data_IF_526238797076
#
_entry.id   IF_526238797076
#
_cell.length_a   1.000
_cell.length_b   1.000
_cell.length_c   1.000
_cell.angle_alpha   90.00
_cell.angle_beta   90.00
_cell.angle_gamma   90.00
#
_symmetry.space_group_name_H-M   'P 1'
#
loop_
_entity.id
_entity.type
_entity.pdbx_description
1 polymer ?
#
# COMPACT_ATOMS: atom_id res chain seq x y z
N UNK A 1 -12.78 -20.47 16.22
CA UNK A 1 -13.52 -21.05 15.39
C UNK A 1 -14.44 -20.30 14.73
N UNK A 2 -14.64 -18.92 15.24
CA UNK A 2 -14.89 -17.42 14.84
C UNK A 2 -15.17 -17.20 13.39
N UNK A 3 -13.70 -16.96 13.63
CA UNK A 3 -13.12 -16.52 12.22
C UNK A 3 -13.11 -17.73 10.70
N UNK A 4 -13.02 -18.75 11.10
CA UNK A 4 -13.41 -19.49 9.80
C UNK A 4 -14.67 -19.85 9.33
N UNK A 5 -15.63 -19.42 10.07
CA UNK A 5 -17.35 -18.83 9.96
C UNK A 5 -17.31 -18.04 8.96
N UNK A 6 -16.40 -16.42 9.05
CA UNK A 6 -16.60 -15.64 8.63
C UNK A 6 -16.12 -15.75 6.93
N UNK A 7 -14.50 -16.17 7.19
CA UNK A 7 -13.84 -16.81 5.90
C UNK A 7 -14.95 -17.76 5.42
N UNK A 8 -15.93 -18.37 5.48
CA UNK A 8 -16.75 -19.20 4.50
C UNK A 8 -17.82 -18.22 4.49
N UNK A 9 -18.36 -17.37 4.85
CA UNK A 9 -19.44 -16.37 4.29
C UNK A 9 -19.01 -15.44 3.14
N UNK A 10 -17.69 -15.34 3.38
CA UNK A 10 -17.33 -13.92 2.77
C UNK A 10 -16.53 -15.07 1.29
N UNK A 11 -16.42 -16.30 1.16
CA UNK A 11 -16.40 -16.95 0.44
C UNK A 11 -18.09 -17.47 -0.74
N UNK A 12 -18.97 -17.63 0.57
CA UNK A 12 -20.11 -18.01 -0.21
C UNK A 12 -20.95 -16.40 -0.83
N UNK A 13 -20.13 -15.18 -0.42
CA UNK A 13 -20.65 -13.97 -1.08
C UNK A 13 -19.98 -13.60 -2.38
N UNK A 14 -18.70 -14.33 -2.16
CA UNK A 14 -18.35 -14.37 -3.82
C UNK A 14 -18.86 -15.00 -5.03
N UNK A 15 -19.35 -16.10 -4.55
CA UNK A 15 -20.04 -17.24 -5.17
C UNK A 15 -21.42 -16.65 -5.75
N UNK A 16 -22.05 -16.36 -4.76
CA UNK A 16 -23.18 -15.52 -5.08
C UNK A 16 -23.51 -14.32 -5.98
N UNK A 17 -22.20 -13.20 -5.96
CA UNK A 17 -22.34 -12.64 -6.41
C UNK A 17 -21.90 -12.58 -7.92
N UNK A 18 -21.03 -13.74 -8.28
CA UNK A 18 -20.64 -14.66 -9.85
C UNK A 18 -22.11 -14.91 -10.42
N UNK A 19 -22.77 -15.64 -9.29
CA UNK A 19 -23.96 -16.07 -9.93
C UNK A 19 -25.29 -15.61 -10.39
N UNK A 20 -25.31 -14.31 -9.57
CA UNK A 20 -26.24 -13.48 -9.99
C UNK A 20 -26.44 -12.11 -10.63
N UNK A 21 -24.61 -11.56 -11.01
CA UNK A 21 -24.22 -10.68 -11.37
C UNK A 21 -24.31 -10.45 -12.91
N UNK A 22 -25.07 -11.03 -13.78
CA UNK A 22 -25.50 -11.21 -15.18
C UNK A 22 -26.69 -11.15 -15.74
N UNK A 23 -27.04 -9.91 -15.99
CA UNK A 23 -28.64 -9.66 -16.28
C UNK A 23 -28.73 -8.28 -16.75
N UNK A 24 -27.76 -7.78 -17.78
CA UNK A 24 -28.24 -6.69 -18.54
C UNK A 24 -27.97 -6.91 -20.08
N UNK A 25 -28.61 -7.57 -20.37
CA UNK A 25 -28.47 -7.59 -21.75
C UNK A 25 -29.86 -6.84 -22.24
N UNK A 26 -30.53 -5.63 -22.82
CA UNK A 26 -31.05 -5.95 -23.96
C UNK A 26 -31.28 -4.03 -24.46
N UNK A 27 -30.73 -4.06 -25.56
CA UNK A 27 -31.28 -3.17 -26.70
C UNK A 27 -31.35 -1.18 -25.94
N UNK A 28 -30.83 -0.38 -26.86
CA UNK A 28 -31.28 0.73 -27.66
C UNK A 28 -30.06 0.58 -28.86
N UNK A 29 -30.60 0.42 -29.70
CA UNK A 29 -30.09 0.93 -30.79
C UNK A 29 -30.20 2.60 -31.10
N UNK A 30 -29.94 3.52 -31.31
CA UNK A 30 -29.96 4.98 -31.33
C UNK A 30 -29.10 5.24 -33.29
N UNK A 31 -30.13 5.43 -33.68
CA UNK A 31 -30.15 5.73 -34.80
C UNK A 31 -28.88 6.85 -35.09
N UNK A 32 -27.72 6.51 -35.33
CA UNK A 32 -26.94 8.39 -35.99
C UNK A 32 -27.53 8.95 -37.11
N UNK A 33 -28.31 10.15 -36.88
CA UNK A 33 -28.63 10.85 -37.87
C UNK A 33 -27.38 11.94 -38.08
N UNK A 34 -26.47 11.89 -39.18
CA UNK A 34 -25.91 13.16 -39.83
C UNK A 34 -26.55 14.48 -39.22
N UNK A 35 -25.12 15.38 -38.19
CA UNK A 35 -25.11 16.81 -37.73
C UNK A 35 -23.87 16.97 -37.64
N UNK A 36 -23.42 18.07 -38.12
CA UNK A 36 -22.29 19.23 -38.48
C UNK A 36 -21.69 18.89 -37.15
N UNK A 37 -20.56 19.28 -37.56
CA UNK A 37 -19.43 19.60 -36.71
C UNK A 37 -19.14 21.57 -37.01
N UNK A 38 -19.47 21.68 -35.99
CA UNK A 38 -19.11 23.09 -35.40
C UNK A 38 -18.53 23.22 -34.09
N UNK A 39 -17.01 23.46 -34.45
CA UNK A 39 -15.58 24.12 -33.72
C UNK A 39 -16.11 24.90 -32.91
N UNK A 40 -16.01 25.05 -31.40
CA UNK A 40 -16.10 26.56 -30.62
C UNK A 40 -15.00 25.94 -29.86
N UNK A 41 -13.85 26.72 -29.66
CA UNK A 41 -12.68 27.24 -29.44
C UNK A 41 -13.21 27.19 -27.64
N UNK A 42 -13.02 26.65 -26.86
CA UNK A 42 -12.91 26.97 -25.24
C UNK A 42 -11.04 26.69 -24.40
N UNK A 43 -10.67 28.17 -24.16
CA UNK A 43 -9.62 28.39 -24.15
C UNK A 43 -9.23 27.41 -22.42
N UNK A 44 -7.79 26.76 -22.69
CA UNK A 44 -7.56 26.18 -21.14
C UNK A 44 -7.00 27.53 -20.36
N UNK A 45 -6.74 27.37 -19.25
CA UNK A 45 -5.88 27.76 -18.55
C UNK A 45 -4.86 27.15 -17.60
N UNK A 46 -3.65 27.96 -18.61
CA UNK A 46 -2.47 27.41 -18.03
C UNK A 46 -2.14 27.58 -16.50
N UNK A 47 -1.96 26.63 -15.66
CA UNK A 47 -1.29 26.72 -14.64
C UNK A 47 0.60 26.14 -14.50
N UNK A 48 0.90 27.39 -14.95
CA UNK A 48 2.63 26.78 -14.73
C UNK A 48 2.82 26.91 -13.14
N UNK A 49 3.84 25.82 -12.89
CA UNK A 49 4.52 25.91 -11.52
C UNK A 49 5.67 25.47 -12.08
N UNK A 50 6.53 26.02 -11.82
CA UNK A 50 8.37 25.61 -11.60
C UNK A 50 8.42 24.85 -10.57
N UNK A 51 8.93 24.04 -10.09
CA UNK A 51 10.08 23.68 -9.63
C UNK A 51 11.11 22.85 -10.05
N UNK A 52 12.16 23.61 -10.15
CA UNK A 52 13.69 23.32 -10.98
C UNK A 52 14.06 23.30 -9.48
N UNK A 53 14.97 21.88 -9.22
CA UNK A 53 15.62 21.90 -7.94
C UNK A 53 16.75 22.11 -8.80
N UNK A 54 17.71 22.98 -8.29
CA UNK A 54 19.00 23.46 -8.88
C UNK A 54 19.85 23.05 -7.92
N UNK A 55 20.90 21.68 -8.60
CA UNK A 55 21.85 21.17 -7.79
C UNK A 55 23.35 22.09 -7.84
N UNK A 56 23.10 22.85 -6.80
CA UNK A 56 24.74 23.41 -6.96
C UNK A 56 25.65 22.85 -5.21
N UNK A 57 26.49 22.36 -5.67
CA UNK A 57 27.95 22.13 -4.89
C UNK A 57 27.71 23.05 -3.54
N UNK A 58 27.73 22.80 -2.00
CA UNK A 58 28.25 23.25 -1.34
C UNK A 58 28.36 22.29 -0.02
N UNK A 59 30.10 22.18 0.10
CA UNK A 59 30.28 21.62 1.37
C UNK A 59 29.64 22.49 2.51
N UNK A 60 29.20 22.18 3.19
CA UNK A 60 28.83 22.39 4.72
C UNK A 60 29.28 21.41 5.96
N UNK A 61 30.67 22.00 6.44
CA UNK A 61 30.85 21.12 7.41
C UNK A 61 29.77 21.73 8.76
N UNK A 62 29.31 21.29 9.50
CA UNK A 62 28.53 21.79 10.26
C UNK A 62 28.61 20.93 11.70
N UNK A 63 29.51 20.36 12.88
CA UNK A 63 29.42 19.99 14.07
C UNK A 63 28.42 21.14 14.90
N UNK A 64 26.99 20.06 14.73
CA UNK A 64 26.28 20.14 16.05
C UNK A 64 24.56 19.04 15.58
N UNK A 65 24.88 18.32 16.99
CA UNK A 65 23.65 17.52 16.66
C UNK A 65 22.57 17.42 16.76
N UNK A 66 21.95 16.86 15.93
CA UNK A 66 20.84 16.45 16.17
C UNK A 66 20.53 15.30 15.77
N UNK A 67 19.92 14.93 16.68
CA UNK A 67 19.83 12.99 17.09
C UNK A 67 19.18 12.06 16.00
N UNK A 68 18.26 12.60 14.72
CA UNK A 68 17.38 12.24 14.07
C UNK A 68 17.17 12.51 12.31
N UNK A 69 18.92 12.01 12.07
CA UNK A 69 18.61 12.38 10.60
C UNK A 69 18.97 10.85 9.76
N UNK A 70 17.95 10.12 9.68
CA UNK A 70 17.87 9.03 8.96
C UNK A 70 18.71 8.90 7.93
N UNK A 71 19.94 8.00 7.41
CA UNK A 71 20.93 8.14 6.88
C UNK A 71 20.66 8.05 5.39
N UNK A 72 19.70 9.16 4.96
CA UNK A 72 19.49 9.51 2.98
C UNK A 72 20.71 9.33 2.91
N UNK A 73 21.83 9.38 2.86
CA UNK A 73 23.43 9.54 1.85
C UNK A 73 23.21 8.07 1.96
N UNK A 74 22.93 6.83 2.99
CA UNK A 74 23.42 5.63 2.43
C UNK A 74 21.94 5.17 1.92
N UNK A 75 21.16 5.59 1.98
CA UNK A 75 19.95 4.86 0.65
C UNK A 75 19.69 5.72 -0.23
N UNK A 76 20.27 6.47 -0.83
CA UNK A 76 20.54 7.35 -1.80
C UNK A 76 22.18 6.69 -2.81
N UNK A 77 22.99 5.66 -1.90
CA UNK A 77 23.72 5.40 -2.95
C UNK A 77 23.18 3.98 -3.24
N UNK A 78 22.55 3.27 -3.10
CA UNK A 78 21.86 2.05 -3.34
C UNK A 78 20.36 2.17 -4.58
N UNK A 79 20.05 3.23 -4.61
CA UNK A 79 18.84 3.02 -5.59
C UNK A 79 19.41 4.20 -6.93
N UNK A 80 18.99 4.12 -7.95
CA UNK A 80 19.36 5.49 -8.72
C UNK A 80 18.32 6.66 -8.74
N UNK A 81 18.65 7.39 -8.99
CA UNK A 81 17.74 8.98 -9.01
C UNK A 81 16.18 8.87 -8.93
N UNK A 82 16.16 8.26 -9.82
CA UNK A 82 14.72 8.12 -10.42
C UNK A 82 13.77 6.95 -9.95
N UNK A 83 14.83 5.66 -9.26
CA UNK A 83 13.56 4.74 -8.13
C UNK A 83 13.46 5.29 -6.67
N UNK A 84 14.94 6.13 -6.22
CA UNK A 84 14.63 6.86 -4.96
C UNK A 84 13.38 7.64 -4.72
N UNK A 85 13.01 8.24 -5.12
CA UNK A 85 11.59 8.53 -5.12
C UNK A 85 10.67 7.55 -4.85
N UNK A 86 10.45 6.62 -6.08
CA UNK A 86 9.49 5.42 -5.64
C UNK A 86 9.66 4.46 -4.27
N UNK A 87 11.09 4.28 -3.83
CA UNK A 87 11.40 3.78 -2.46
C UNK A 87 10.75 4.38 -1.58
N UNK A 88 11.52 6.07 -1.07
CA UNK A 88 10.89 6.71 -0.37
C UNK A 88 9.79 6.89 -0.32
N UNK A 89 8.64 6.96 -1.28
CA UNK A 89 7.17 6.79 -1.06
C UNK A 89 6.43 5.24 -0.66
N UNK A 90 7.26 4.69 -1.16
CA UNK A 90 6.75 2.59 -0.67
C UNK A 90 7.38 2.66 1.11
N UNK A 91 8.50 3.59 1.27
CA UNK A 91 8.88 3.24 2.72
C UNK A 91 7.59 4.06 3.59
N UNK A 92 7.71 5.44 3.29
CA UNK A 92 6.31 5.94 4.20
C UNK A 92 4.61 5.66 4.06
N UNK A 93 4.89 4.83 2.92
CA UNK A 93 3.59 4.05 2.88
C UNK A 93 3.70 2.84 3.85
N UNK A 94 4.83 2.21 4.50
CA UNK A 94 4.68 1.16 4.57
C UNK A 94 5.67 1.53 6.02
N UNK A 95 5.24 3.04 6.88
CA UNK A 95 5.30 3.41 8.60
C UNK A 95 6.92 3.44 8.49
N UNK A 96 7.55 3.92 7.14
CA UNK A 96 9.07 3.69 7.74
C UNK A 96 9.84 2.55 7.58
N UNK A 97 9.22 1.31 7.20
CA UNK A 97 9.78 0.37 7.67
C UNK A 97 10.48 -0.33 6.64
N UNK A 98 10.91 0.61 5.67
CA UNK A 98 11.93 0.19 5.04
C UNK A 98 13.54 1.64 5.14
N UNK A 99 13.10 2.07 6.15
CA UNK A 99 14.47 2.60 5.91
C UNK A 99 15.69 2.05 7.03
N UNK A 100 17.08 2.31 6.31
CA UNK A 100 17.72 1.25 6.89
C UNK A 100 19.00 2.17 6.91
N UNK A 101 19.96 2.18 8.34
CA UNK A 101 21.45 3.20 8.12
C UNK A 101 22.24 2.04 7.67
N UNK A 102 22.58 0.98 7.59
CA UNK A 102 23.58 0.09 7.27
C UNK A 102 23.78 -0.75 6.30
N UNK A 103 24.60 -1.70 6.14
CA UNK A 103 24.25 -2.54 5.05
C UNK A 103 23.65 -3.63 5.29
N UNK A 104 23.87 -4.42 6.58
CA UNK A 104 23.49 -5.18 7.83
C UNK A 104 21.85 -4.94 7.73
N UNK A 105 21.62 -3.76 8.05
CA UNK A 105 19.70 -3.58 8.16
C UNK A 105 19.26 -4.09 6.92
N UNK A 106 20.42 -3.68 5.61
CA UNK A 106 19.64 -3.43 4.13
C UNK A 106 19.11 -4.81 3.90
N UNK A 107 19.95 -5.61 3.96
CA UNK A 107 20.57 -7.20 3.81
C UNK A 107 19.11 -7.86 4.84
N UNK A 108 18.80 -8.08 5.90
CA UNK A 108 17.61 -8.06 6.46
C UNK A 108 16.37 -7.76 5.95
N UNK A 109 15.92 -6.24 5.34
CA UNK A 109 14.91 -5.99 4.35
C UNK A 109 14.73 -6.93 3.41
N UNK A 110 15.97 -6.75 3.08
CA UNK A 110 16.23 -7.57 1.61
C UNK A 110 15.46 -8.97 1.48
N UNK A 111 15.75 -9.67 2.60
CA UNK A 111 15.69 -10.70 2.76
C UNK A 111 14.28 -11.06 3.73
N UNK A 112 13.36 -10.32 4.26
CA UNK A 112 12.26 -10.12 4.34
C UNK A 112 11.26 -9.63 3.31
N UNK A 113 11.72 -8.96 2.15
CA UNK A 113 10.49 -8.50 1.54
C UNK A 113 10.72 -7.25 0.84
N UNK A 114 11.61 -6.72 1.37
CA UNK A 114 12.28 -5.45 0.49
C UNK A 114 11.85 -5.42 -1.41
N UNK A 115 11.45 -5.01 -1.70
CA UNK A 115 11.47 -5.20 -3.47
C UNK A 115 13.16 -4.35 -3.44
N UNK A 116 14.03 -4.99 -4.36
CA UNK A 116 15.04 -4.24 -5.13
C UNK A 116 14.69 -3.82 -6.44
N UNK A 117 15.54 -2.74 -6.83
CA UNK A 117 15.62 -1.85 -7.82
C UNK A 117 14.75 -1.88 -8.96
N UNK A 118 15.41 -3.38 -9.69
CA UNK A 118 14.42 -3.99 -10.93
C UNK A 118 13.09 -4.80 -10.29
N UNK A 119 12.96 -4.48 -8.98
CA UNK A 119 11.06 -4.97 -9.15
C UNK A 119 10.13 -2.93 -8.90
N UNK A 120 11.33 -2.19 -8.21
CA UNK A 120 10.54 -0.94 -8.22
C UNK A 120 10.23 -0.38 -10.05
N UNK A 121 11.46 -0.79 -10.68
CA UNK A 121 11.03 -0.30 -11.90
C UNK A 121 10.30 -1.36 -12.54
N UNK A 122 10.23 -2.76 -12.47
CA UNK A 122 8.76 -3.30 -13.47
C UNK A 122 7.45 -2.92 -12.89
N UNK A 123 7.46 -2.56 -11.61
CA UNK A 123 6.21 -1.73 -11.01
C UNK A 123 5.88 0.00 -11.51
N UNK A 124 6.71 0.56 -11.74
CA UNK A 124 6.95 1.52 -12.45
C UNK A 124 6.52 1.97 -13.75
N UNK A 125 6.71 0.66 -14.38
CA UNK A 125 6.04 0.23 -16.16
C UNK A 125 4.95 -0.15 -16.05
N UNK A 126 4.93 -0.78 -15.36
CA UNK A 126 3.45 -2.05 -15.08
C UNK A 126 2.21 -1.33 -14.94
N UNK A 127 1.38 -2.18 -15.06
CA UNK A 127 -0.04 -1.17 -14.79
C UNK A 127 -0.42 -1.93 -13.63
N UNK A 128 -0.62 -1.26 -12.87
CA UNK A 128 -0.98 -2.32 -11.19
C UNK A 128 -2.43 -2.90 -11.38
N UNK A 129 -3.17 -2.94 -11.99
CA UNK A 129 -4.28 -3.83 -11.80
C UNK A 129 -3.73 -5.19 -12.58
N UNK A 130 -3.01 -5.51 -13.81
CA UNK A 130 -2.58 -6.61 -14.50
C UNK A 130 -2.06 -6.88 -13.56
N UNK A 131 -0.97 -6.39 -12.72
CA UNK A 131 0.15 -6.76 -12.17
C UNK A 131 -0.53 -7.65 -10.79
N UNK A 132 -1.69 -6.79 -10.47
CA UNK A 132 -2.31 -7.39 -9.25
C UNK A 132 -3.44 -8.94 -9.41
N UNK A 133 -3.79 -9.11 -10.93
CA UNK A 133 -3.95 -9.98 -11.44
C UNK A 133 -3.39 -11.26 -11.46
N UNK A 134 -1.75 -10.91 -11.75
CA UNK A 134 -0.79 -11.81 -12.72
C UNK A 134 -0.17 -12.50 -11.09
N UNK A 135 -0.18 -11.66 -10.43
CA UNK A 135 0.43 -12.15 -8.98
C UNK A 135 -0.43 -12.67 -7.86
N UNK A 136 -2.15 -12.41 -8.21
CA UNK A 136 -3.02 -13.42 -7.76
C UNK A 136 -3.22 -14.63 -8.04
N UNK A 137 -3.54 -14.76 -9.63
CA UNK A 137 -3.54 -16.02 -10.30
C UNK A 137 -1.81 -16.88 -10.30
N UNK A 138 -0.77 -16.50 -10.01
CA UNK A 138 0.23 -17.12 -9.67
C UNK A 138 0.59 -17.89 -8.40
N UNK A 139 0.10 -16.99 -7.69
CA UNK A 139 -0.25 -17.34 -5.83
C UNK A 139 -1.40 -18.45 -6.01
N UNK A 140 -2.87 -18.41 -6.46
CA UNK A 140 -3.53 -19.12 -6.09
C UNK A 140 -3.29 -20.57 -6.97
N UNK A 141 -2.94 -20.52 -8.29
CA UNK A 141 -2.45 -21.59 -9.14
C UNK A 141 -0.84 -22.13 -8.59
N UNK A 142 -0.41 -21.62 -7.84
CA UNK A 142 0.76 -21.81 -6.95
C UNK A 142 2.09 -22.56 -8.42
N UNK A 143 1.05 -21.43 -9.49
CA UNK A 143 2.45 -21.18 -11.00
C UNK A 143 3.43 -20.42 -10.70
N UNK A 144 4.79 -20.27 -11.10
CA UNK A 144 5.85 -19.37 -10.97
C UNK A 144 5.12 -18.02 -11.77
N UNK A 145 5.44 -16.62 -10.76
CA UNK A 145 5.11 -15.59 -11.46
C UNK A 145 6.18 -14.87 -12.70
N UNK A 146 5.77 -15.26 -13.84
CA UNK A 146 6.90 -15.20 -14.99
C UNK A 146 6.37 -13.62 -15.57
N UNK A 147 7.14 -12.42 -15.30
CA UNK A 147 8.14 -12.31 -16.54
C UNK A 147 9.29 -12.20 -16.69
N UNK A 148 10.50 -12.18 -15.82
CA UNK A 148 11.51 -12.84 -15.65
C UNK A 148 12.02 -13.40 -13.91
N UNK A 149 12.69 -14.51 -14.35
CA UNK A 149 13.40 -15.73 -13.04
C UNK A 149 13.87 -15.10 -11.82
N UNK A 150 14.49 -13.54 -12.14
CA UNK A 150 15.14 -12.70 -11.01
C UNK A 150 14.52 -12.45 -9.95
N UNK A 151 12.81 -11.73 -10.57
CA UNK A 151 11.97 -10.72 -9.49
C UNK A 151 11.35 -11.49 -8.57
N UNK A 152 11.20 -10.82 -7.08
CA UNK A 152 10.48 -11.20 -5.91
C UNK A 152 8.81 -11.49 -6.04
N UNK A 153 8.29 -11.99 -6.01
CA UNK A 153 7.38 -11.86 -5.75
C UNK A 153 6.80 -11.35 -4.93
N UNK A 154 6.75 -12.21 -3.73
CA UNK A 154 6.37 -11.58 -2.27
C UNK A 154 6.93 -10.21 -2.06
N UNK A 155 8.08 -9.50 -3.00
CA UNK A 155 8.28 -7.83 -3.02
C UNK A 155 7.41 -7.74 -3.66
N UNK A 156 7.29 -8.12 -4.66
CA UNK A 156 6.33 -7.24 -6.19
C UNK A 156 4.63 -7.14 -5.33
N UNK A 157 4.24 -8.57 -5.11
CA UNK A 157 2.70 -8.74 -3.90
C UNK A 157 2.74 -7.15 -3.39
N UNK A 158 3.60 -7.67 -2.24
CA UNK A 158 3.28 -6.33 -1.32
C UNK A 158 3.70 -4.77 -1.44
N UNK A 159 4.67 -4.62 -2.47
CA UNK A 159 4.44 -2.85 -3.08
C UNK A 159 3.48 -2.92 -3.49
N UNK A 160 2.79 -3.82 -4.73
CA UNK A 160 1.77 -3.26 -5.63
C UNK A 160 0.27 -3.38 -5.01
N UNK A 161 0.01 -3.95 -3.83
CA UNK A 161 -0.51 -3.80 -2.63
C UNK A 161 -0.67 -2.21 -2.51
N UNK A 162 0.68 -1.78 -1.88
CA UNK A 162 0.70 -0.64 -1.37
C UNK A 162 0.25 0.50 -2.38
N UNK A 163 0.26 0.43 -3.67
CA UNK A 163 0.90 1.09 -5.04
C UNK A 163 -0.92 0.98 -5.43
N UNK A 164 -1.38 -0.08 -5.17
CA UNK A 164 -3.35 -0.14 -5.45
C UNK A 164 -4.14 0.76 -4.28
N UNK A 165 -3.47 0.72 -2.94
CA UNK A 165 -4.05 1.52 -1.84
C UNK A 165 -3.88 2.88 -1.90
N UNK A 166 -2.71 3.47 -3.04
CA UNK A 166 -2.61 5.28 -2.58
C UNK A 166 -3.16 5.32 -4.01
N UNK A 167 -3.60 4.70 -5.54
CA UNK A 167 -4.75 4.50 -6.50
C UNK A 167 -6.12 4.98 -5.80
N UNK A 168 -6.16 4.48 -4.85
CA UNK A 168 -7.80 4.16 -4.25
C UNK A 168 -7.86 5.25 -3.05
N UNK A 169 -6.86 5.61 -2.42
CA UNK A 169 -7.10 6.81 -1.70
C UNK A 169 -7.09 8.33 -2.57
N UNK A 170 -6.09 8.65 -3.58
CA UNK A 170 -6.07 9.70 -4.36
C UNK A 170 -7.58 9.48 -5.33
N UNK A 171 -7.81 8.32 -6.00
CA UNK A 171 -9.62 7.96 -6.50
C UNK A 171 -10.48 8.71 -6.08
N UNK A 172 -10.65 8.26 -4.32
CA UNK A 172 -11.12 8.58 -3.16
C UNK A 172 -11.53 10.23 -2.66
N UNK A 173 -10.15 10.39 -2.42
CA UNK A 173 -10.21 12.13 -2.65
C UNK A 173 -10.76 13.17 -3.97
N UNK A 174 -10.21 12.83 -4.86
CA UNK A 174 -10.93 13.23 -6.05
C UNK A 174 -12.46 13.60 -5.36
N UNK A 175 -13.25 12.47 -5.50
CA UNK A 175 -14.84 12.43 -4.88
C UNK A 175 -15.35 13.29 -3.85
N UNK A 176 -14.61 12.99 -2.87
CA UNK A 176 -14.60 13.35 -1.29
C UNK A 176 -13.31 13.83 -0.43
N UNK A 177 -12.89 15.11 -1.03
CA UNK A 177 -11.29 15.37 -0.45
C UNK A 177 -10.84 15.70 0.89
N UNK A 178 -11.71 15.31 1.75
CA UNK A 178 -11.46 15.27 2.69
C UNK A 178 -11.00 13.91 3.53
N UNK A 179 -11.55 13.03 2.45
CA UNK A 179 -11.50 11.79 3.04
C UNK A 179 -10.00 11.12 3.68
N UNK A 180 -9.45 10.96 4.33
CA UNK A 180 -8.23 10.11 4.86
C UNK A 180 -8.42 8.56 5.18
N UNK A 181 -7.16 8.15 5.12
CA UNK A 181 -6.88 6.93 5.74
C UNK A 181 -7.35 6.78 7.00
N UNK A 182 -7.31 5.71 7.47
CA UNK A 182 -8.00 5.45 8.84
C UNK A 182 -9.46 6.00 8.97
N UNK A 183 -10.13 6.75 8.67
CA UNK A 183 -11.51 7.22 8.31
C UNK A 183 -12.22 5.86 7.67
N UNK A 184 -13.86 5.86 8.30
CA UNK A 184 -14.26 4.89 7.89
C UNK A 184 -14.39 5.02 6.04
N UNK A 185 -14.84 3.79 5.64
CA UNK A 185 -14.86 4.01 4.73
C UNK A 185 -15.86 4.32 3.53
N UNK A 186 -16.27 4.94 2.77
CA UNK A 186 -17.06 6.31 2.37
C UNK A 186 -18.63 5.04 2.00
N UNK A 187 -19.57 5.30 2.12
CA UNK A 187 -20.93 4.57 1.67
C UNK A 187 -21.77 5.44 0.68
N UNK A 188 -22.74 5.08 0.47
CA UNK A 188 -23.46 5.41 -0.56
C UNK A 188 -23.59 6.72 -0.43
N UNK A 189 -24.20 6.89 0.23
CA UNK A 189 -24.57 8.64 0.68
C UNK A 189 -23.51 9.74 0.82
N UNK A 190 -22.20 8.90 1.19
CA UNK A 190 -21.18 10.67 0.68
C UNK A 190 -20.60 10.32 -0.48
N UNK A 191 -21.18 9.83 -1.40
CA UNK A 191 -20.85 9.79 -2.85
C UNK A 191 -21.06 11.49 -3.35
N UNK A 192 -21.16 11.99 -3.94
CA UNK A 192 -21.69 13.36 -4.78
C UNK A 192 -22.76 12.88 -5.33
N UNK A 193 -22.88 12.07 -5.85
CA UNK A 193 -24.12 11.35 -7.04
C UNK A 193 -25.03 10.98 -5.98
N UNK A 194 -24.46 10.30 -4.64
CA UNK A 194 -25.35 9.20 -3.68
C UNK A 194 -24.94 7.65 -4.31
N UNK A 195 -23.97 7.41 -5.09
CA UNK A 195 -23.51 6.34 -5.45
C UNK A 195 -21.75 6.33 -5.90
N UNK A 196 -21.15 5.19 -5.55
CA UNK A 196 -19.84 4.88 -5.69
C UNK A 196 -19.69 5.11 -7.16
N UNK A 197 -18.47 5.86 -7.39
CA UNK A 197 -18.12 5.77 -9.21
C UNK A 197 -17.44 4.10 -9.30
N UNK A 198 -17.74 4.60 -11.01
CA UNK A 198 -17.29 2.66 -11.05
C UNK A 198 -15.66 3.20 -11.11
N UNK A 199 -14.96 3.97 -11.13
CA UNK A 199 -13.36 3.91 -11.30
C UNK A 199 -12.76 3.78 -9.71
N UNK A 200 -13.44 4.23 -8.72
CA UNK A 200 -13.60 3.63 -7.65
C UNK A 200 -13.60 2.11 -7.24
N UNK A 201 -15.09 1.80 -7.87
CA UNK A 201 -15.47 0.63 -7.81
C UNK A 201 -14.37 -1.29 -8.71
N UNK A 202 -13.59 -0.21 -9.58
CA UNK A 202 -12.66 -0.69 -10.60
C UNK A 202 -11.68 -1.04 -9.31
N UNK A 203 -11.08 -0.21 -9.09
CA UNK A 203 -9.93 0.02 -7.52
C UNK A 203 -10.22 -0.63 -6.84
N UNK A 204 -11.56 -1.22 -6.27
CA UNK A 204 -11.50 -1.99 -5.12
C UNK A 204 -11.90 -3.12 -5.71
N UNK A 205 -11.57 -3.86 -7.04
CA UNK A 205 -11.94 -5.12 -7.44
C UNK A 205 -10.34 -5.53 -7.69
N UNK A 206 -9.33 -4.63 -8.25
CA UNK A 206 -8.23 -4.60 -8.27
C UNK A 206 -7.25 -4.62 -6.73
N UNK A 207 -7.91 -4.11 -5.84
CA UNK A 207 -7.65 -3.95 -4.32
C UNK A 207 -7.69 -5.45 -3.94
N UNK A 208 -8.92 -6.14 -3.99
CA UNK A 208 -9.17 -7.40 -3.87
C UNK A 208 -7.95 -8.76 -4.68
N UNK A 209 -7.79 -8.72 -6.00
CA UNK A 209 -6.78 -9.24 -6.02
C UNK A 209 -5.90 -8.54 -5.60
N UNK A 210 -4.66 -7.47 -5.35
CA UNK A 210 -3.79 -7.13 -4.88
C UNK A 210 -3.59 -7.88 -3.90
N UNK A 211 -4.45 -7.55 -2.65
CA UNK A 211 -4.47 -8.34 -1.37
C UNK A 211 -4.40 -9.35 -1.04
N UNK A 212 -4.98 -10.61 -2.15
CA UNK A 212 -5.15 -11.44 -2.49
C UNK A 212 -3.53 -12.03 -2.87
N UNK A 213 -2.82 -11.72 -3.57
CA UNK A 213 -1.39 -12.01 -4.08
C UNK A 213 -0.83 -11.72 -2.71
N UNK A 214 -0.63 -11.19 -1.48
CA UNK A 214 -0.32 -10.79 -0.54
C UNK A 214 -0.10 -12.10 0.47
N UNK A 215 1.28 -12.90 0.77
CA UNK A 215 1.81 -13.79 1.63
C UNK A 215 1.88 -13.28 2.83
N UNK A 216 1.45 -13.59 3.97
CA UNK A 216 2.12 -12.82 4.98
C UNK A 216 3.23 -13.01 6.17
N UNK A 217 4.08 -13.91 5.05
CA UNK A 217 5.11 -14.96 5.82
C UNK A 217 6.57 -13.82 5.97
N UNK A 218 6.16 -12.70 5.18
CA UNK A 218 6.94 -11.49 5.05
C UNK A 218 6.63 -10.11 6.17
N UNK A 219 7.79 -9.56 6.62
CA UNK A 219 7.61 -8.62 7.60
C UNK A 219 7.16 -7.82 6.79
N UNK A 220 7.62 -7.59 5.54
CA UNK A 220 6.76 -6.24 4.03
C UNK A 220 5.57 -6.39 4.35
N UNK A 221 5.31 -7.38 3.62
CA UNK A 221 3.73 -7.96 4.24
C UNK A 221 2.85 -7.81 4.59
N UNK A 222 3.16 -7.96 5.86
CA UNK A 222 2.35 -7.58 7.66
C UNK A 222 2.63 -6.06 7.26
N UNK A 223 3.65 -5.41 6.70
CA UNK A 223 3.46 -3.37 6.99
C UNK A 223 2.20 -3.17 5.71
N UNK A 224 2.26 -4.20 4.47
CA UNK A 224 1.66 -3.54 3.49
C UNK A 224 -0.27 -3.61 3.93
N UNK A 225 -0.35 -5.18 4.93
CA UNK A 225 -1.52 -5.96 5.26
C UNK A 225 -1.85 -4.56 6.77
N UNK A 226 -1.29 -3.76 7.03
CA UNK A 226 -1.61 -2.91 8.43
C UNK A 226 -1.84 -1.81 7.37
N UNK A 227 -1.04 -1.04 6.57
CA UNK A 227 -2.05 -0.09 5.63
C UNK A 227 -3.02 -0.53 4.76
N UNK A 228 -3.74 -2.15 4.46
CA UNK A 228 -4.95 -2.25 3.55
C UNK A 228 -6.09 -2.01 4.92
N UNK A 229 -5.35 -2.73 5.80
CA UNK A 229 -6.12 -2.47 7.56
C UNK A 229 -6.91 -0.99 7.48
N UNK A 230 -6.20 -0.07 7.61
CA UNK A 230 -6.01 1.41 7.36
C UNK A 230 -7.38 1.54 6.69
N UNK A 231 -7.39 1.50 5.92
CA UNK A 231 -8.88 1.60 4.86
C UNK A 231 -9.84 1.30 5.26
N UNK A 232 -9.90 0.77 6.66
CA UNK A 232 -11.64 0.93 7.50
C UNK A 232 -12.53 0.57 6.94
N UNK A 233 -12.31 -0.50 6.06
CA UNK A 233 -14.03 -0.93 5.32
C UNK A 233 -14.52 -1.22 6.23
N UNK A 234 -14.70 -1.69 7.45
CA UNK A 234 -15.78 -2.20 8.36
C UNK A 234 -15.90 -0.78 9.26
N UNK A 235 -15.95 0.13 9.35
CA UNK A 235 -16.22 1.13 9.73
C UNK A 235 -16.03 1.00 11.51
N UNK A 236 -14.44 0.41 12.09
CA UNK A 236 -14.24 0.19 13.05
C UNK A 236 -14.37 2.04 13.49
N UNK A 237 -14.19 1.76 15.18
CA UNK A 237 -13.88 2.87 15.52
C UNK A 237 -12.42 2.99 16.15
N UNK A 238 -11.63 4.44 16.19
CA UNK A 238 -10.39 4.07 15.94
C UNK A 238 -9.49 3.18 16.45
N UNK A 239 -9.91 2.81 18.43
CA UNK A 239 -9.05 2.31 18.99
C UNK A 239 -9.26 0.58 18.84
N UNK A 240 -10.44 0.38 17.83
CA UNK A 240 -10.38 -1.02 17.70
C UNK A 240 -9.59 -1.34 15.98
N UNK A 241 -9.23 -0.43 15.79
CA UNK A 241 -8.77 -0.46 14.06
C UNK A 241 -7.60 -0.47 14.41
N UNK A 242 -6.92 0.61 14.97
CA UNK A 242 -5.41 0.79 15.63
C UNK A 242 -4.90 -0.26 16.37
N UNK A 243 -6.12 -1.20 17.46
CA UNK A 243 -5.55 -2.62 17.58
C UNK A 243 -5.19 -3.22 16.58
N UNK A 244 -6.10 -3.21 15.15
CA UNK A 244 -5.59 -4.11 14.51
C UNK A 244 -4.36 -4.31 13.08
N UNK A 245 -4.26 -2.74 13.31
CA UNK A 245 -3.23 -2.56 12.71
C UNK A 245 -1.77 -2.76 13.18
N UNK A 246 -1.81 -2.18 14.40
CA UNK A 246 -0.57 -2.52 15.22
C UNK A 246 -0.35 -3.79 15.44
N UNK A 247 -1.44 -4.97 15.41
CA UNK A 247 -0.92 -6.18 15.24
C UNK A 247 0.20 -7.14 13.84
N UNK A 248 -0.42 -6.09 12.79
CA UNK A 248 0.32 -6.64 11.68
C UNK A 248 2.15 -5.57 12.29
N UNK A 249 2.20 -4.26 12.28
CA UNK A 249 3.41 -3.45 12.73
C UNK A 249 3.57 -4.56 13.59
N UNK A 250 3.83 -4.80 14.70
CA UNK A 250 4.42 -5.47 15.50
C UNK A 250 4.77 -6.36 14.96
N UNK A 251 3.99 -7.56 14.35
CA UNK A 251 4.40 -8.79 14.02
C UNK A 251 5.59 -8.40 13.18
N UNK A 252 5.45 -7.71 11.75
CA UNK A 252 6.64 -6.98 11.27
C UNK A 252 8.35 -6.70 12.22
N UNK A 253 7.60 -5.68 13.03
CA UNK A 253 9.04 -4.92 13.68
C UNK A 253 9.77 -5.92 14.66
N UNK A 254 9.17 -7.18 15.27
CA UNK A 254 9.93 -8.46 16.01
C UNK A 254 10.80 -8.97 14.83
N UNK A 255 10.78 -9.29 13.65
CA UNK A 255 11.44 -9.30 12.91
C UNK A 255 12.12 -8.51 12.48
N UNK A 256 12.31 -7.29 11.74
CA UNK A 256 12.86 -6.24 11.14
C UNK A 256 13.79 -5.64 12.39
N UNK A 257 13.28 -5.41 13.30
CA UNK A 257 13.50 -4.67 14.94
C UNK A 257 13.93 -3.28 14.19
N UNK A 258 13.66 -2.14 13.61
CA UNK A 258 14.05 -1.41 12.72
C UNK A 258 13.49 0.01 13.29
N UNK A 259 14.27 1.03 14.23
CA UNK A 259 14.02 2.15 14.92
C UNK A 259 13.28 2.95 14.20
N UNK A 260 12.99 2.87 13.10
CA UNK A 260 12.46 3.69 11.98
C UNK A 260 10.97 3.89 12.53
N UNK A 261 10.35 2.17 12.17
CA UNK A 261 8.88 1.64 12.44
C UNK A 261 8.50 2.54 13.69
N UNK A 262 9.60 2.17 15.03
CA UNK A 262 9.08 2.76 16.44
C UNK A 262 8.77 4.79 15.59
N UNK A 263 9.67 5.13 15.61
CA UNK A 263 9.89 6.71 15.23
C UNK A 263 8.36 7.23 14.51
N UNK A 264 8.07 6.29 13.54
CA UNK A 264 6.95 6.88 12.86
C UNK A 264 6.34 6.42 13.37
N UNK A 265 5.69 5.55 13.74
CA UNK A 265 4.50 5.58 15.24
C UNK A 265 4.76 6.79 15.95
N UNK A 266 5.51 7.38 16.89
CA UNK A 266 5.63 8.09 17.53
C UNK A 266 5.24 9.47 17.10
N UNK A 267 5.62 9.95 15.60
CA UNK A 267 5.67 11.16 15.14
C UNK A 267 3.79 11.10 14.47
N UNK A 268 3.49 9.62 13.69
CA UNK A 268 2.45 9.82 13.40
C UNK A 268 1.06 9.36 13.76
N UNK A 269 1.20 8.79 15.23
CA UNK A 269 0.17 8.17 15.70
C UNK A 269 0.30 8.48 17.52
N UNK A 270 0.87 10.07 17.57
CA UNK A 270 1.16 10.04 19.35
C UNK A 270 0.64 9.61 20.38
N UNK A 271 -1.08 9.58 20.00
CA UNK A 271 -2.19 9.39 20.88
C UNK A 271 -2.00 7.35 21.24
N UNK A 272 -1.28 7.17 20.37
CA UNK A 272 -1.68 5.22 20.30
C UNK A 272 -0.28 4.89 20.79
N UNK A 273 0.81 5.88 20.66
CA UNK A 273 2.38 5.57 20.82
C UNK A 273 2.60 3.90 22.10
N UNK A 274 2.08 4.56 23.25
CA UNK A 274 1.84 3.80 24.39
C UNK A 274 1.35 2.09 23.63
N UNK A 275 0.42 2.03 23.66
CA UNK A 275 0.04 1.04 23.02
C UNK A 275 0.26 0.40 21.92
N UNK A 276 1.05 0.71 21.03
CA UNK A 276 1.64 0.34 20.46
C UNK A 276 3.11 -0.42 20.92
N UNK A 277 3.91 0.68 22.05
CA UNK A 277 4.78 0.07 22.80
C UNK A 277 4.89 -1.03 23.60
N UNK A 278 3.25 -1.56 24.18
CA UNK A 278 2.71 -2.30 24.65
C UNK A 278 2.88 -3.40 24.06
N UNK A 279 1.82 -3.56 23.04
CA UNK A 279 2.18 -4.73 21.66
C UNK A 279 3.03 -5.12 21.32
N UNK A 280 4.07 -4.42 21.18
CA UNK A 280 5.67 -4.85 20.76
C UNK A 280 6.34 -5.39 22.01
N UNK A 281 6.26 -5.46 22.99
CA UNK A 281 7.18 -5.54 24.37
C UNK A 281 6.36 -6.70 24.66
N UNK A 282 5.29 -7.33 24.47
CA UNK A 282 4.34 -8.70 24.28
C UNK A 282 4.85 -9.58 23.47
N UNK A 283 4.85 -8.94 22.10
CA UNK A 283 5.59 -9.87 21.02
C UNK A 283 6.48 -10.22 20.95
N UNK A 284 7.72 -9.56 21.87
CA UNK A 284 9.52 -9.60 22.16
C UNK A 284 8.88 -10.91 22.74
N UNK A 285 8.25 -10.93 23.90
CA UNK A 285 8.17 -12.32 25.29
C UNK A 285 7.78 -13.33 24.53
N UNK A 286 6.61 -12.89 23.85
CA UNK A 286 6.16 -14.11 23.39
C UNK A 286 7.06 -14.99 22.59
N UNK A 287 7.89 -14.32 21.04
CA UNK A 287 8.81 -14.58 20.59
C UNK A 287 9.75 -15.44 21.58
N UNK A 288 10.09 -14.38 22.62
CA UNK A 288 11.48 -15.12 23.37
C UNK A 288 11.23 -16.43 23.98
N UNK A 289 10.47 -16.62 24.52
CA UNK A 289 9.53 -17.47 24.70
C UNK A 289 9.22 -19.22 24.60
N UNK A 290 9.37 -18.79 22.85
CA UNK A 290 8.78 -20.18 22.10
C UNK A 290 10.87 -20.54 21.95
N UNK A 291 11.59 -19.38 21.85
CA UNK A 291 12.88 -19.48 20.80
C UNK A 291 13.66 -20.40 22.30
N UNK A 292 13.50 -20.01 23.71
CA UNK A 292 14.14 -20.49 24.91
C UNK A 292 13.73 -21.91 25.50
N UNK A 293 12.74 -22.58 25.06
CA UNK A 293 12.42 -23.92 25.24
C UNK A 293 12.66 -24.76 24.16
N UNK A 294 14.00 -24.55 23.62
CA UNK A 294 14.66 -25.69 22.58
C UNK A 294 15.94 -25.78 23.33
#
# INVERSE_FOLDING_TARGET
MKYFVYFLSFIALLIAYSLFGTDISEKNSIVIGDVGVETTNVEEPALQNNSSYNINDSKIETEGEDNNTFDYVFVSSKFESHILDLYINLSDNLYGGLYFNNIEEYKILVKNGLPLEKELEYLSESDYSQTAIKLAESRINSTPFEPNEDLSTSALSSANLVRTIVELEKSIQYYIPNYTIGDKFPEEKDWPSGYRPEVVASLMKDLVYAQASVDKSSPVAQLALAKFTELNFYGLESDELMLSVFEHITNAQVVVNLQSISQYIAENYPNQEQKYIAMLEEKRRDSKAINGSK
#
